data_IF_041816352465
#
_entry.id   IF_041816352465
#
_cell.length_a   1.000
_cell.length_b   1.000
_cell.length_c   1.000
_cell.angle_alpha   90.00
_cell.angle_beta   90.00
_cell.angle_gamma   90.00
#
_symmetry.space_group_name_H-M   'P 1'
#
loop_
_entity.id
_entity.type
_entity.pdbx_description
1 polymer ?
#
# COMPACT_ATOMS: atom_id res chain seq x y z
N UNK A 1 -13.21 -5.54 8.17
CA UNK A 1 -13.26 -4.15 7.17
C UNK A 1 -13.23 -4.70 5.30
N UNK A 2 -13.92 -4.71 4.52
CA UNK A 2 -13.30 -4.98 3.43
C UNK A 2 -12.15 -4.37 2.96
N UNK A 3 -11.31 -4.78 2.14
CA UNK A 3 -10.00 -4.79 1.78
C UNK A 3 -9.89 -4.16 0.59
N UNK A 4 -10.54 -3.80 -0.27
CA UNK A 4 -11.31 -2.49 -0.94
C UNK A 4 -11.21 -1.45 -0.24
N UNK A 5 -12.20 -1.11 0.60
CA UNK A 5 -11.98 -0.08 1.30
C UNK A 5 -10.30 -0.09 1.97
N UNK A 6 -10.10 -0.75 2.27
CA UNK A 6 -8.60 -0.52 3.11
C UNK A 6 -7.75 0.16 1.69
N UNK A 7 -8.20 -0.11 1.17
CA UNK A 7 -7.05 -0.07 -0.24
C UNK A 7 -7.10 1.20 -0.86
N UNK A 8 -8.67 2.53 -0.83
CA UNK A 8 -8.84 2.94 -0.69
C UNK A 8 -8.77 4.33 -0.28
N UNK A 9 -8.49 3.87 1.33
CA UNK A 9 -8.17 4.42 2.27
C UNK A 9 -7.08 5.93 2.07
N UNK A 10 -7.11 7.15 2.87
CA UNK A 10 -5.98 7.96 3.09
C UNK A 10 -5.04 6.90 3.46
N UNK A 11 -3.83 7.38 2.74
CA UNK A 11 -2.56 6.43 3.48
C UNK A 11 -2.09 7.58 4.68
N UNK A 12 -1.91 6.15 5.27
CA UNK A 12 -0.70 6.53 6.36
C UNK A 12 1.06 6.99 6.53
N UNK A 13 1.27 7.47 7.03
CA UNK A 13 2.50 7.67 6.21
C UNK A 13 3.70 6.84 6.91
N UNK A 14 4.69 6.76 6.73
CA UNK A 14 5.54 4.91 7.05
C UNK A 14 6.57 6.22 7.70
N UNK A 15 7.52 5.47 8.63
CA UNK A 15 8.37 6.20 9.08
C UNK A 15 9.49 6.43 8.41
N UNK A 16 9.66 8.26 8.62
CA UNK A 16 10.87 8.27 7.40
C UNK A 16 12.21 8.02 7.37
N UNK A 17 12.97 7.75 8.67
CA UNK A 17 14.15 6.89 8.62
C UNK A 17 14.26 5.35 8.26
N UNK A 18 14.82 5.32 7.03
CA UNK A 18 14.84 3.85 6.26
C UNK A 18 15.09 2.88 7.57
N UNK A 19 15.92 3.05 8.01
CA UNK A 19 15.98 1.64 9.21
C UNK A 19 14.79 1.34 9.75
N UNK A 20 14.22 2.58 10.66
CA UNK A 20 13.32 2.41 10.83
C UNK A 20 11.99 1.64 10.10
N UNK A 21 12.06 2.11 9.43
CA UNK A 21 10.97 2.02 8.22
C UNK A 21 11.06 0.36 7.84
N UNK A 22 12.22 0.21 7.69
CA UNK A 22 12.16 -1.15 7.41
C UNK A 22 11.69 -2.11 8.26
N UNK A 23 11.94 -1.88 9.85
CA UNK A 23 11.62 -2.66 10.71
C UNK A 23 10.27 -2.53 10.52
N UNK A 24 9.62 -1.37 10.53
CA UNK A 24 7.59 -1.49 10.43
C UNK A 24 7.18 -2.52 9.47
N UNK A 25 8.25 -2.31 8.58
CA UNK A 25 7.71 -3.38 7.38
C UNK A 25 7.64 -4.66 7.53
N UNK A 26 9.08 -5.03 8.42
CA UNK A 26 8.63 -6.28 8.53
C UNK A 26 7.81 -7.09 9.77
N UNK A 27 7.46 -5.86 10.48
CA UNK A 27 6.61 -6.63 11.59
C UNK A 27 5.18 -6.40 10.93
N UNK A 28 5.04 -5.56 9.99
CA UNK A 28 3.55 -6.47 8.83
C UNK A 28 4.07 -7.15 8.31
N UNK A 29 4.75 -7.69 7.18
CA UNK A 29 5.05 -8.88 6.48
C UNK A 29 4.67 -9.92 7.56
N UNK A 30 5.17 -9.98 8.55
CA UNK A 30 5.17 -10.79 9.50
C UNK A 30 3.92 -11.54 10.03
N UNK A 31 2.90 -10.20 10.13
CA UNK A 31 1.41 -10.05 10.41
C UNK A 31 0.93 -11.16 9.15
N UNK A 32 1.48 -10.87 7.70
CA UNK A 32 0.54 -11.29 6.58
C UNK A 32 -0.82 -11.25 6.45
N UNK A 33 -1.49 -10.66 7.40
CA UNK A 33 -3.17 -10.84 7.20
C UNK A 33 -3.43 -9.78 5.82
N UNK A 34 -4.32 -10.26 5.25
CA UNK A 34 -4.96 -9.70 4.15
C UNK A 34 -4.90 -8.28 4.31
N UNK A 35 -6.02 -7.60 5.61
CA UNK A 35 -5.93 -6.32 5.72
C UNK A 35 -4.84 -5.41 5.62
N UNK A 36 -3.62 -6.18 6.26
CA UNK A 36 -2.33 -5.46 6.99
C UNK A 36 -1.44 -5.46 5.71
N UNK A 37 -1.56 -6.35 4.53
CA UNK A 37 -0.89 -6.02 3.57
C UNK A 37 -1.78 -5.27 2.66
N UNK A 38 -3.20 -4.96 2.78
CA UNK A 38 -3.76 -3.70 1.86
C UNK A 38 -3.01 -2.29 2.51
N UNK A 39 -3.39 -2.44 3.76
CA UNK A 39 -2.85 -1.07 4.13
C UNK A 39 -1.14 -0.73 3.80
N UNK A 40 -0.22 -1.57 4.11
CA UNK A 40 0.71 -1.69 3.41
C UNK A 40 1.22 -1.26 2.29
N UNK A 41 0.44 -1.72 1.27
CA UNK A 41 0.32 -1.70 0.15
C UNK A 41 0.12 -0.06 -0.21
N UNK A 42 -1.36 0.16 0.35
CA UNK A 42 -1.25 1.80 0.45
C UNK A 42 -0.52 2.74 0.79
N UNK A 43 0.10 2.53 2.23
CA UNK A 43 0.75 3.52 2.13
C UNK A 43 2.31 2.81 1.62
N UNK A 44 3.00 2.64 1.20
CA UNK A 44 3.91 2.36 0.11
C UNK A 44 3.94 2.91 -0.93
N UNK A 45 2.65 2.60 -1.61
CA UNK A 45 2.55 3.45 -2.92
C UNK A 45 2.20 5.09 -2.84
N UNK A 46 1.69 5.60 -1.65
CA UNK A 46 2.10 6.97 -1.56
C UNK A 46 2.84 7.30 -1.57
N UNK A 47 4.05 6.71 -0.16
CA UNK A 47 4.84 7.32 0.19
C UNK A 47 6.07 7.18 -1.35
N UNK A 48 6.14 6.19 -2.08
CA UNK A 48 6.95 6.35 -3.41
C UNK A 48 6.43 7.29 -3.87
N UNK A 49 5.27 7.39 -4.03
CA UNK A 49 4.80 8.92 -5.53
C UNK A 49 5.34 10.52 -4.61
N UNK A 50 5.36 10.48 -3.23
CA UNK A 50 6.23 11.51 -3.09
C UNK A 50 7.38 11.74 -2.65
N UNK A 51 8.54 10.55 -2.78
CA UNK A 51 9.50 10.96 -1.98
C UNK A 51 10.17 10.06 -2.87
N UNK A 52 11.42 9.73 -3.64
CA UNK A 52 12.35 9.54 -4.42
C UNK A 52 12.48 8.39 -3.76
N UNK A 53 12.03 6.65 -3.87
CA UNK A 53 12.09 5.64 -2.97
C UNK A 53 13.36 5.45 -3.34
N UNK A 54 14.32 4.47 -2.09
CA UNK A 54 15.16 3.75 -2.57
C UNK A 54 15.00 2.11 -2.33
N UNK A 55 16.04 1.68 -3.21
CA UNK A 55 16.13 0.35 -4.08
C UNK A 55 15.03 -0.62 -3.27
N UNK A 56 15.54 -1.00 -2.28
CA UNK A 56 14.80 -1.49 -1.00
C UNK A 56 12.88 -1.16 -0.86
N UNK A 57 12.75 0.13 -0.94
CA UNK A 57 11.12 0.15 -1.04
C UNK A 57 10.59 -0.21 -2.71
N UNK A 58 11.22 0.11 -3.54
CA UNK A 58 10.91 -0.77 -4.51
C UNK A 58 10.49 -2.14 -4.47
N UNK A 59 11.50 -2.96 -4.08
CA UNK A 59 11.85 -4.21 -4.37
C UNK A 59 10.45 -4.93 -3.36
N UNK A 60 10.37 -4.02 -1.90
CA UNK A 60 9.10 -4.69 -1.04
C UNK A 60 7.97 -4.58 -1.34
N UNK A 61 7.72 -2.96 -2.04
CA UNK A 61 6.12 -2.70 -2.58
C UNK A 61 6.15 -4.02 -4.05
N UNK A 62 6.89 -4.17 -4.84
CA UNK A 62 6.99 -5.24 -5.67
C UNK A 62 6.11 -6.87 -4.94
N UNK A 63 6.94 -7.18 -3.85
CA UNK A 63 7.03 -8.67 -3.53
C UNK A 63 5.47 -8.54 -2.87
N UNK A 64 4.78 -7.14 -1.91
CA UNK A 64 3.87 -7.02 -1.68
C UNK A 64 2.41 -6.94 -2.43
N UNK A 65 3.10 -6.72 -3.47
CA UNK A 65 1.88 -6.47 -4.47
C UNK A 65 1.81 -8.01 -5.33
N UNK A 66 2.49 -8.96 -5.57
CA UNK A 66 2.58 -10.07 -5.58
C UNK A 66 2.00 -10.92 -4.68
N UNK A 67 2.46 -11.07 -3.44
CA UNK A 67 1.29 -11.45 -2.52
C UNK A 67 -0.45 -10.99 -2.84
N UNK A 68 -0.09 -9.62 -2.67
CA UNK A 68 -1.61 -9.09 -2.28
C UNK A 68 -2.77 -9.94 -3.58
N UNK A 69 -1.91 -9.43 -4.96
CA UNK A 69 -2.39 -9.96 -6.18
C UNK A 69 -3.03 -11.41 -6.30
N UNK A 70 -2.13 -12.47 -5.81
CA UNK A 70 -3.21 -13.48 -5.36
C UNK A 70 -4.11 -13.83 -4.45
N UNK A 71 -3.69 -13.50 -3.57
CA UNK A 71 -4.80 -13.40 -2.06
C UNK A 71 -6.14 -12.69 -3.19
N UNK A 72 -5.76 -11.47 -3.53
CA UNK A 72 -6.98 -10.70 -4.45
C UNK A 72 -7.75 -11.58 -5.33
N UNK A 73 -7.34 -12.38 -6.06
CA UNK A 73 -7.76 -13.44 -7.31
C UNK A 73 -8.23 -14.24 -6.44
N UNK A 74 -7.85 -15.10 -5.57
CA UNK A 74 -8.65 -16.39 -4.90
C UNK A 74 -9.94 -15.80 -4.07
N UNK A 75 -9.53 -14.44 -3.25
CA UNK A 75 -10.49 -14.16 -2.77
C UNK A 75 -11.94 -13.47 -3.77
N UNK A 76 -11.53 -12.92 -4.57
CA UNK A 76 -12.71 -12.43 -5.20
C UNK A 76 -13.18 -13.20 -6.62
N UNK A 77 -12.15 -13.67 -6.98
CA UNK A 77 -12.09 -14.73 -7.89
C UNK A 77 -12.50 -13.74 -9.42
N UNK A 78 -11.72 -12.75 -9.84
CA UNK A 78 -11.71 -11.86 -10.66
C UNK A 78 -10.23 -11.70 -11.51
N UNK A 79 -10.58 -12.03 -12.90
CA UNK A 79 -9.59 -11.98 -13.43
C UNK A 79 -8.45 -10.49 -13.75
N UNK A 80 -9.33 -9.23 -13.04
CA UNK A 80 -8.73 -8.42 -13.58
C UNK A 80 -7.52 -7.73 -11.88
N UNK A 81 -7.32 -8.16 -11.51
CA UNK A 81 -6.85 -8.07 -10.32
C UNK A 81 -5.89 -6.68 -9.95
N UNK A 82 -5.39 -6.91 -10.79
CA UNK A 82 -4.17 -5.64 -11.10
C UNK A 82 -4.40 -4.32 -11.51
N UNK A 83 -5.58 -4.35 -11.80
CA UNK A 83 -6.19 -3.30 -12.71
C UNK A 83 -7.48 -2.76 -11.59
N UNK A 84 -8.20 -3.75 -10.75
CA UNK A 84 -8.63 -3.17 -9.62
C UNK A 84 -7.90 -2.54 -8.43
N UNK A 85 -7.21 -3.03 -8.12
CA UNK A 85 -5.99 -2.54 -7.64
C UNK A 85 -5.78 -1.47 -7.54
N UNK A 86 -5.10 -1.32 -8.73
CA UNK A 86 -4.39 -0.27 -9.07
C UNK A 86 -5.55 1.15 -9.18
N UNK A 87 -6.84 0.75 -9.33
CA UNK A 87 -7.64 1.76 -9.42
C UNK A 87 -7.75 2.06 -7.96
N UNK A 88 -8.09 1.04 -7.14
CA UNK A 88 -8.30 1.11 -5.29
C UNK A 88 -7.28 2.48 -5.47
N UNK A 89 -5.85 2.28 -5.66
CA UNK A 89 -4.47 2.93 -5.10
C UNK A 89 -4.76 4.21 -5.70
N UNK A 90 -5.21 4.48 -6.82
CA UNK A 90 -5.21 5.58 -7.34
C UNK A 90 -6.45 6.93 -6.41
N UNK A 91 -7.21 6.28 -5.94
CA UNK A 91 -7.94 6.68 -5.29
C UNK A 91 -7.71 6.74 -3.87
N UNK A 92 -6.94 6.01 -3.53
CA UNK A 92 -6.46 6.52 -2.09
C UNK A 92 -5.28 7.25 -2.18
N UNK A 93 -4.60 7.60 -3.50
CA UNK A 93 -3.36 8.56 -3.57
C UNK A 93 -4.70 9.83 -3.46
N UNK A 94 -5.38 10.46 -4.36
CA UNK A 94 -6.38 11.07 -4.59
C UNK A 94 -7.14 11.54 -3.19
N UNK A 95 -7.58 10.40 -2.10
CA UNK A 95 -7.98 10.83 -0.76
C UNK A 95 -6.92 11.43 0.20
N UNK A 96 -5.67 11.17 -0.47
CA UNK A 96 -4.72 11.39 0.81
C UNK A 96 -4.10 13.10 0.58
N UNK A 97 -3.95 13.24 -0.76
CA UNK A 97 -3.95 14.35 -1.21
C UNK A 97 -5.10 15.71 -0.95
N UNK A 98 -6.35 14.68 -0.79
CA UNK A 98 -7.34 15.79 -0.56
C UNK A 98 -7.13 16.10 0.95
N UNK A 99 -6.79 15.43 1.75
CA UNK A 99 -6.67 15.39 3.26
C UNK A 99 -5.66 16.13 3.87
N UNK A 100 -4.38 16.22 2.80
CA UNK A 100 -3.28 16.35 3.35
C UNK A 100 -3.65 18.30 3.13
N UNK A 101 -3.47 19.10 4.43
CA UNK A 101 -3.67 20.42 4.44
C UNK A 101 -2.71 21.13 3.34
N UNK A 102 -3.00 22.35 2.90
CA UNK A 102 -2.15 23.00 1.79
C UNK A 102 -1.34 23.57 2.65
N UNK A 103 0.02 23.25 2.73
CA UNK A 103 0.83 23.81 3.40
C UNK A 103 1.29 24.68 3.16
N UNK A 104 1.14 25.16 3.20
CA UNK A 104 1.36 26.16 3.12
C UNK A 104 1.80 26.75 3.50
#
# INVERSE_FOLDING_TARGET
>A
ADLADILRSPAQPLKPISREREQQIKALLKDGSPQVLCALMRDLTAYIERKAPNTNDAAVLEKVRGILLAEWELARNTPNAAAEIDALLRESIMNTQIEEPAEE
#
